data_IF_487006176137
#
_entry.id   IF_487006176137
#
_cell.length_a   1.000
_cell.length_b   1.000
_cell.length_c   1.000
_cell.angle_alpha   90.00
_cell.angle_beta   90.00
_cell.angle_gamma   90.00
#
_symmetry.space_group_name_H-M   'P 1'
#
loop_
_entity.id
_entity.type
_entity.pdbx_description
1 polymer ?
#
# COMPACT_ATOMS: atom_id res chain seq x y z
N UNK A 1 1.88 -25.70 -16.49
CA UNK A 1 1.06 -24.16 -15.14
C UNK A 1 2.09 -23.49 -15.48
N UNK A 2 1.19 -22.73 -16.20
CA UNK A 2 2.11 -21.03 -16.75
C UNK A 2 1.79 -20.06 -15.50
N UNK A 3 3.05 -20.09 -15.38
CA UNK A 3 3.14 -19.07 -14.51
C UNK A 3 3.27 -18.01 -14.48
N UNK A 4 2.63 -17.07 -14.36
CA UNK A 4 2.53 -15.67 -15.12
C UNK A 4 3.11 -15.16 -14.20
N UNK A 5 4.24 -14.41 -14.76
CA UNK A 5 5.39 -13.49 -13.97
C UNK A 5 4.73 -12.59 -13.16
N UNK A 6 3.32 -12.00 -13.97
CA UNK A 6 3.18 -10.70 -13.55
C UNK A 6 1.94 -10.77 -11.76
N UNK A 7 1.94 -12.03 -11.63
CA UNK A 7 0.89 -12.80 -10.82
C UNK A 7 2.09 -13.18 -9.81
N UNK A 8 3.20 -13.33 -10.33
CA UNK A 8 4.39 -13.77 -8.87
C UNK A 8 4.64 -12.39 -8.45
N UNK A 9 4.52 -11.34 -9.04
CA UNK A 9 5.44 -10.46 -8.62
C UNK A 9 4.43 -9.51 -7.57
N UNK A 10 2.77 -9.40 -7.94
CA UNK A 10 1.71 -9.18 -7.31
C UNK A 10 1.67 -9.85 -6.10
N UNK A 11 1.66 -11.46 -6.19
CA UNK A 11 1.77 -12.02 -4.92
C UNK A 11 3.26 -11.76 -3.92
N UNK A 12 4.02 -11.62 -4.89
CA UNK A 12 5.30 -10.88 -3.31
C UNK A 12 5.27 -9.72 -2.89
N UNK A 13 4.61 -8.42 -3.61
CA UNK A 13 4.40 -7.60 -2.75
C UNK A 13 3.13 -7.25 -1.72
N UNK A 14 2.02 -8.20 -1.87
CA UNK A 14 1.30 -8.55 -1.25
C UNK A 14 1.81 -9.11 0.13
N UNK A 15 2.96 -10.14 -0.02
CA UNK A 15 3.24 -10.90 1.18
C UNK A 15 4.42 -10.17 2.24
N UNK A 16 4.78 -8.92 1.32
CA UNK A 16 5.55 -8.21 2.23
C UNK A 16 4.96 -7.16 2.73
N UNK A 17 3.94 -6.66 1.79
CA UNK A 17 3.09 -5.65 2.98
C UNK A 17 2.36 -6.63 4.14
N UNK A 18 1.28 -7.53 3.97
CA UNK A 18 1.04 -8.47 4.93
C UNK A 18 1.91 -8.30 6.07
N UNK A 19 3.32 -8.45 5.64
CA UNK A 19 4.38 -9.23 6.63
C UNK A 19 4.43 -7.96 7.61
N UNK A 20 4.57 -6.69 6.43
CA UNK A 20 5.07 -5.39 7.33
C UNK A 20 3.41 -5.49 9.02
N UNK A 21 2.30 -5.88 8.01
CA UNK A 21 0.95 -5.36 8.55
C UNK A 21 1.19 -6.35 9.83
N UNK A 22 1.75 -7.29 9.46
CA UNK A 22 1.34 -8.47 10.84
C UNK A 22 2.15 -8.23 12.02
N UNK A 23 3.13 -7.45 11.60
CA UNK A 23 4.72 -7.73 13.02
C UNK A 23 3.55 -6.30 13.78
N UNK A 24 2.75 -5.52 13.78
CA UNK A 24 2.20 -4.69 14.60
C UNK A 24 2.97 -3.39 15.07
N UNK A 25 3.90 -3.23 14.67
CA UNK A 25 4.97 -1.85 15.33
C UNK A 25 6.31 -2.55 16.19
N UNK A 26 6.21 -4.08 15.86
CA UNK A 26 7.38 -4.27 16.45
C UNK A 26 8.80 -4.73 15.21
N UNK A 27 8.25 -3.87 13.96
CA UNK A 27 9.51 -3.62 12.83
C UNK A 27 10.18 -2.39 13.30
N UNK A 28 11.38 -2.31 13.68
CA UNK A 28 12.28 -1.39 13.37
C UNK A 28 12.30 -0.60 12.65
N UNK A 29 12.17 0.76 12.58
CA UNK A 29 12.24 2.23 11.39
C UNK A 29 13.17 1.60 10.16
N UNK A 30 14.41 0.81 10.73
CA UNK A 30 14.97 0.54 9.54
C UNK A 30 15.01 -0.08 8.50
N UNK A 31 14.51 -1.41 9.32
CA UNK A 31 13.65 -2.79 8.46
C UNK A 31 12.49 -2.20 7.55
N UNK A 32 11.59 -1.29 8.34
CA UNK A 32 10.33 -0.61 7.36
C UNK A 32 10.96 -0.13 6.17
N UNK A 33 11.82 0.82 6.71
CA UNK A 33 12.17 1.76 5.11
C UNK A 33 12.69 1.00 4.02
N UNK A 34 13.86 -0.67 4.54
CA UNK A 34 14.06 -1.01 3.11
C UNK A 34 13.24 -1.94 2.63
N UNK A 35 12.22 -2.62 3.73
CA UNK A 35 10.32 -2.52 2.83
C UNK A 35 10.04 -1.93 2.03
N UNK A 36 9.88 -0.44 2.41
CA UNK A 36 9.02 0.52 1.81
C UNK A 36 9.99 0.56 0.76
N UNK A 37 11.24 1.02 0.35
CA UNK A 37 11.98 0.98 -0.67
C UNK A 37 12.07 0.09 -1.65
N UNK A 38 12.05 -1.70 -0.88
CA UNK A 38 12.03 -2.42 -2.12
C UNK A 38 10.85 -2.80 -2.54
N UNK A 39 9.59 -2.45 -2.09
CA UNK A 39 7.93 -2.45 -2.33
C UNK A 39 7.99 -1.39 -3.92
N UNK A 40 8.86 0.30 -3.67
CA UNK A 40 8.52 1.23 -4.41
C UNK A 40 9.66 0.53 -5.42
N UNK A 41 10.57 -0.16 -5.44
CA UNK A 41 11.57 -0.10 -6.21
C UNK A 41 11.22 -1.63 -7.37
N UNK A 42 10.08 -2.31 -6.73
CA UNK A 42 9.37 -3.75 -7.62
C UNK A 42 8.06 -2.79 -8.13
N UNK A 43 7.06 -2.20 -7.63
CA UNK A 43 6.40 -1.39 -8.32
C UNK A 43 7.15 -0.87 -9.55
N UNK A 44 8.02 0.31 -9.42
CA UNK A 44 8.23 1.34 -10.44
C UNK A 44 9.17 0.29 -11.59
N UNK A 45 9.46 -0.86 -11.48
CA UNK A 45 9.90 -1.84 -12.16
C UNK A 45 9.25 -2.48 -13.58
N UNK A 46 7.79 -2.61 -12.88
CA UNK A 46 6.51 -3.37 -13.11
C UNK A 46 5.55 -2.54 -13.39
N UNK A 47 5.84 -1.23 -13.54
CA UNK A 47 5.02 0.18 -13.83
C UNK A 47 3.67 0.17 -12.99
N UNK A 48 3.52 -0.39 -11.79
CA UNK A 48 2.68 -0.15 -10.72
C UNK A 48 2.59 1.07 -10.52
N UNK A 49 1.90 2.01 -10.93
CA UNK A 49 2.02 3.80 -10.63
C UNK A 49 1.34 4.49 -9.05
N UNK A 50 0.02 3.19 -8.68
CA UNK A 50 -0.23 3.49 -7.83
C UNK A 50 0.18 2.97 -6.32
N UNK A 51 0.81 1.53 -6.55
CA UNK A 51 1.85 1.01 -5.51
C UNK A 51 3.09 2.13 -5.34
N UNK A 52 3.57 2.53 -6.21
CA UNK A 52 4.78 3.09 -6.09
C UNK A 52 4.39 4.52 -5.57
N UNK A 53 3.68 5.69 -5.76
CA UNK A 53 3.06 6.63 -5.19
C UNK A 53 2.72 6.21 -4.00
N UNK A 54 1.93 5.29 -3.56
CA UNK A 54 1.82 5.09 -2.17
C UNK A 54 2.67 5.07 -1.28
N UNK A 55 4.09 3.97 -1.71
CA UNK A 55 4.85 3.72 -0.83
C UNK A 55 6.18 5.30 -1.20
N UNK A 56 6.41 5.78 -2.21
CA UNK A 56 6.85 7.16 -1.91
C UNK A 56 6.08 8.08 -0.89
N UNK A 57 5.22 7.96 -0.79
CA UNK A 57 4.48 8.82 0.08
C UNK A 57 4.36 8.50 1.71
N UNK A 58 4.63 7.24 1.89
CA UNK A 58 4.97 6.24 3.18
C UNK A 58 6.47 6.41 3.73
N UNK A 59 7.27 6.40 2.57
CA UNK A 59 8.65 6.50 2.99
C UNK A 59 9.07 8.23 2.96
N UNK A 60 8.42 9.06 2.71
CA UNK A 60 7.71 10.65 3.35
C UNK A 60 7.47 10.74 4.42
N UNK A 61 6.90 10.28 4.55
CA UNK A 61 5.88 10.24 6.05
C UNK A 61 6.61 9.55 7.15
N UNK A 62 7.41 8.23 7.03
CA UNK A 62 8.18 7.80 8.12
C UNK A 62 9.56 8.75 8.17
N UNK A 63 9.80 9.32 7.58
CA UNK A 63 11.22 10.20 7.27
C UNK A 63 10.94 11.64 8.76
N UNK A 64 9.52 11.72 7.96
CA UNK A 64 8.84 13.19 8.90
C UNK A 64 8.41 12.85 10.06
N UNK A 65 7.80 11.63 10.71
CA UNK A 65 6.85 11.29 11.64
C UNK A 65 7.37 10.05 12.36
N UNK A 66 8.48 9.02 11.95
CA UNK A 66 8.63 7.58 12.18
C UNK A 66 7.10 6.79 11.95
N UNK A 67 7.54 5.99 13.34
CA UNK A 67 6.37 4.74 13.14
C UNK A 67 4.87 4.98 13.88
N UNK A 68 4.32 5.99 12.96
CA UNK A 68 2.66 6.27 13.51
C UNK A 68 2.12 5.59 12.92
N UNK A 69 0.89 5.27 13.47
CA UNK A 69 -0.46 4.69 12.90
C UNK A 69 -0.91 4.64 11.87
N UNK A 70 -0.50 5.91 10.92
CA UNK A 70 -0.83 6.22 9.53
C UNK A 70 0.25 5.18 8.42
N UNK A 71 1.15 4.32 9.24
CA UNK A 71 1.68 3.50 8.69
C UNK A 71 0.61 1.90 8.67
N UNK A 72 -0.04 2.16 9.24
CA UNK A 72 -0.59 1.39 8.87
C UNK A 72 -1.90 1.18 7.76
N UNK A 73 -2.28 2.39 7.77
CA UNK A 73 -3.81 2.75 6.27
C UNK A 73 -2.77 3.00 5.91
N UNK A 74 -1.52 2.96 5.62
CA UNK A 74 -0.95 3.18 3.97
C UNK A 74 -0.43 1.77 3.21
N UNK A 75 -0.25 0.94 3.88
CA UNK A 75 -0.39 -0.61 3.97
C UNK A 75 -1.26 -0.95 3.77
N UNK A 76 -2.31 -1.01 4.35
CA UNK A 76 -3.74 -1.15 3.89
C UNK A 76 -4.17 -0.44 2.47
N UNK A 77 -3.87 0.87 2.05
CA UNK A 77 -3.86 1.09 0.97
C UNK A 77 -3.62 0.65 0.12
N UNK A 78 -2.12 0.56 0.04
CA UNK A 78 -1.26 -0.59 -0.65
C UNK A 78 -1.71 -2.24 -1.16
N UNK A 79 -2.12 -2.62 -0.25
CA UNK A 79 -2.97 -3.94 -0.39
C UNK A 79 -4.34 -4.01 -1.37
N UNK A 80 -5.01 -2.68 -0.94
CA UNK A 80 -5.98 -2.72 -2.08
C UNK A 80 -5.74 -2.36 -3.42
N UNK A 81 -4.75 -1.64 -3.43
CA UNK A 81 -3.79 -0.81 -5.52
C UNK A 81 -3.85 -2.66 -5.32
N UNK A 82 -2.92 -2.98 -4.67
CA UNK A 82 -2.15 -4.66 -5.53
C UNK A 82 -3.24 -5.73 -5.84
N UNK A 83 -4.60 -5.66 -4.94
CA UNK A 83 -5.61 -6.26 -5.64
C UNK A 83 -6.38 -5.91 -6.35
N UNK A 84 -6.34 -4.63 -6.95
CA UNK A 84 -7.13 -3.97 -8.14
C UNK A 84 -5.90 -4.37 -9.18
N UNK A 85 -4.83 -4.46 -9.28
CA UNK A 85 -3.58 -4.34 -10.18
C UNK A 85 -3.95 -6.46 -10.40
N UNK A 86 -4.19 -6.78 -10.04
CA UNK A 86 -4.17 -8.65 -10.18
C UNK A 86 -5.94 -8.90 -11.45
N UNK A 87 -5.50 -9.17 -12.73
CA UNK A 87 -6.83 -9.34 -13.69
C UNK A 87 -7.33 -10.75 -13.18
N UNK A 88 -8.54 -10.67 -12.20
CA UNK A 88 -9.26 -11.24 -11.55
C UNK A 88 -9.79 -11.00 -10.52
N UNK A 89 -9.38 -9.78 -9.81
CA UNK A 89 -10.41 -9.07 -8.78
C UNK A 89 -11.65 -8.64 -9.23
N UNK A 90 -12.39 -8.96 -9.93
CA UNK A 90 -14.00 -8.68 -9.64
C UNK A 90 -14.18 -7.40 -9.30
N UNK A 91 -14.55 -5.89 -10.04
CA UNK A 91 -15.02 -4.76 -9.99
C UNK A 91 -16.21 -4.74 -8.67
N UNK A 92 -15.17 -4.54 -7.87
CA UNK A 92 -16.41 -3.46 -6.85
C UNK A 92 -15.95 -1.68 -7.05
N UNK A 93 -17.19 -0.73 -6.98
CA UNK A 93 -16.63 0.57 -7.29
C UNK A 93 -16.52 0.90 -5.77
N UNK A 94 -15.59 2.29 -5.46
CA UNK A 94 -15.36 2.35 -4.58
C UNK A 94 -16.69 3.35 -3.84
N UNK A 95 -16.99 2.96 -2.61
CA UNK A 95 -17.96 3.30 -1.59
C UNK A 95 -17.51 4.98 -1.67
N UNK A 96 -18.25 5.77 -2.21
CA UNK A 96 -17.84 7.17 -2.44
C UNK A 96 -18.30 7.66 -0.92
N UNK A 97 -17.38 7.29 0.21
CA UNK A 97 -17.95 8.49 1.63
C UNK A 97 -17.68 9.67 1.21
N UNK A 98 -19.73 9.61 1.45
CA UNK A 98 -20.48 11.39 1.29
C UNK A 98 -20.02 11.93 2.05
N UNK A 99 -18.82 13.13 2.38
CA UNK A 99 -19.28 13.71 3.33
C UNK A 99 -19.99 14.47 3.57
N UNK A 100 -20.82 14.59 4.95
CA UNK A 100 -21.97 15.23 4.91
C UNK A 100 -21.99 17.24 5.12
N UNK A 101 -22.65 17.88 4.52
CA UNK A 101 -22.07 19.22 4.45
C UNK A 101 -22.57 19.75 5.85
N UNK A 102 -21.28 20.21 6.47
CA UNK A 102 -21.68 21.45 7.89
C UNK A 102 -22.82 22.30 7.34
N UNK A 103 -24.19 21.87 7.76
CA UNK A 103 -24.92 22.83 8.12
C UNK A 103 -24.45 23.84 8.87
N UNK A 104 -23.90 24.97 8.61
CA UNK A 104 -23.84 26.97 9.08
C UNK A 104 -25.02 27.41 9.47
N UNK A 105 -26.29 27.29 10.28
CA UNK A 105 -27.05 28.61 10.63
C UNK A 105 -26.73 29.81 11.15
N UNK A 106 -26.78 30.61 10.91
CA UNK A 106 -26.84 31.78 11.66
C UNK A 106 -27.89 31.90 12.86
#
# INVERSE_FOLDING_TARGET
MRHDPMLAILADLMRRVDGIAGERGHVSVVRLHDEVDQIRHIARAFHLDAVEGLAGTLESALSLHGLGPVVLSYLDLMRDAIATERPGATMMPPVARATPPIALRA
#
